data_IF_136984552412
#
_entry.id   IF_136984552412
#
_cell.length_a   1.000
_cell.length_b   1.000
_cell.length_c   1.000
_cell.angle_alpha   90.00
_cell.angle_beta   90.00
_cell.angle_gamma   90.00
#
_symmetry.space_group_name_H-M   'P 1'
#
loop_
_entity.id
_entity.type
_entity.pdbx_description
1 polymer ?
#
# COMPACT_ATOMS: atom_id res chain seq x y z
N UNK A 1 5.93 -10.99 16.55
CA UNK A 1 4.81 -11.31 17.44
C UNK A 1 3.59 -11.96 16.29
N UNK A 2 3.36 -13.12 16.31
CA UNK A 2 2.13 -13.64 15.62
C UNK A 2 0.70 -13.41 16.75
N UNK A 3 0.06 -12.87 15.91
CA UNK A 3 -0.87 -12.42 16.91
C UNK A 3 -2.44 -13.90 17.19
N UNK A 4 -1.70 -15.09 16.62
CA UNK A 4 -3.04 -15.61 16.31
C UNK A 4 -2.11 -16.91 17.03
N UNK A 5 -3.01 -17.13 18.22
CA UNK A 5 -2.54 -18.73 19.06
C UNK A 5 -3.57 -19.62 18.25
N UNK A 6 -2.67 -21.10 18.53
CA UNK A 6 -2.74 -22.68 17.58
C UNK A 6 -4.50 -22.65 17.99
N UNK A 7 -4.88 -23.10 16.76
CA UNK A 7 -5.90 -23.94 16.86
C UNK A 7 -7.46 -23.43 15.91
N UNK A 8 -8.70 -24.29 15.63
CA UNK A 8 -9.26 -23.86 14.79
C UNK A 8 -10.62 -23.17 15.09
N UNK A 9 -11.29 -22.23 14.13
CA UNK A 9 -12.99 -21.37 14.87
C UNK A 9 -12.36 -20.21 15.59
N UNK A 10 -10.96 -19.86 15.12
CA UNK A 10 -10.80 -18.21 15.49
C UNK A 10 -11.42 -17.07 14.11
N UNK A 11 -12.06 -16.10 14.46
CA UNK A 11 -12.41 -15.32 13.92
C UNK A 11 -11.20 -14.20 13.40
N UNK A 12 -10.96 -13.95 11.96
CA UNK A 12 -10.07 -12.94 11.52
C UNK A 12 -10.83 -12.29 10.64
N UNK A 13 -10.89 -10.57 11.02
CA UNK A 13 -11.31 -9.41 10.27
C UNK A 13 -10.48 -8.78 9.43
N UNK A 14 -10.46 -8.93 8.41
CA UNK A 14 -9.17 -7.79 7.48
C UNK A 14 -10.28 -6.57 6.42
N UNK A 15 -10.20 -5.60 6.97
CA UNK A 15 -10.30 -4.00 6.50
C UNK A 15 -9.32 -4.13 5.00
N UNK A 16 -9.96 -3.47 4.00
CA UNK A 16 -9.34 -3.57 2.98
C UNK A 16 -9.86 -2.87 1.77
N UNK A 17 -8.99 -2.35 0.74
CA UNK A 17 -10.30 -1.74 -0.22
C UNK A 17 -10.43 -2.70 -1.42
N UNK A 18 -11.19 -2.13 -2.06
CA UNK A 18 -11.28 -2.54 -3.43
C UNK A 18 -10.54 -2.99 -4.21
N UNK A 19 -10.14 -4.10 -4.91
CA UNK A 19 -9.15 -4.36 -5.93
C UNK A 19 -9.79 -4.95 -7.13
N UNK A 20 -8.79 -5.25 -8.12
CA UNK A 20 -9.25 -5.80 -9.91
C UNK A 20 -9.93 -7.19 -9.12
N UNK A 21 -10.63 -8.07 -10.10
CA UNK A 21 -10.67 -9.38 -10.09
C UNK A 21 -10.03 -10.22 -10.07
N UNK A 22 -8.28 -9.45 -10.92
CA UNK A 22 -7.68 -10.75 -10.50
C UNK A 22 -6.79 -10.14 -9.14
N UNK A 23 -6.66 -9.38 -8.51
CA UNK A 23 -6.49 -9.26 -7.46
C UNK A 23 -6.86 -9.51 -6.22
N UNK A 24 -8.38 -9.56 -6.49
CA UNK A 24 -9.46 -10.35 -5.53
C UNK A 24 -9.27 -11.65 -5.41
N UNK A 25 -8.74 -12.84 -6.62
CA UNK A 25 -8.52 -14.11 -7.31
C UNK A 25 -7.18 -14.22 -6.13
N UNK A 26 -6.40 -13.30 -6.78
CA UNK A 26 -4.79 -13.84 -5.90
C UNK A 26 -4.74 -13.61 -4.38
N UNK A 27 -5.73 -12.59 -4.13
CA UNK A 27 -5.84 -12.63 -2.57
C UNK A 27 -6.24 -13.67 -2.19
N UNK A 28 -7.92 -14.58 -2.70
CA UNK A 28 -8.09 -15.84 -2.15
C UNK A 28 -7.24 -16.70 -1.85
N UNK A 29 -6.14 -16.65 -3.18
CA UNK A 29 -5.61 -18.25 -3.03
C UNK A 29 -4.61 -17.99 -1.88
N UNK A 30 -4.20 -16.69 -1.63
CA UNK A 30 -3.23 -16.50 -0.28
C UNK A 30 -4.08 -17.30 0.77
N UNK A 31 -5.22 -16.55 1.11
CA UNK A 31 -6.52 -17.25 2.76
C UNK A 31 -6.38 -19.07 2.41
N UNK A 32 -6.26 -19.14 1.27
CA UNK A 32 -6.65 -20.71 0.78
C UNK A 32 -5.43 -21.39 0.80
N UNK A 33 -4.08 -20.98 0.81
CA UNK A 33 -2.78 -21.50 1.07
C UNK A 33 -2.51 -21.61 2.49
N UNK A 34 -2.94 -20.46 3.04
CA UNK A 34 -3.07 -20.72 4.40
C UNK A 34 -4.19 -21.64 5.50
N UNK A 35 -4.75 -22.26 4.47
CA UNK A 35 -6.21 -22.88 4.90
C UNK A 35 -6.76 -21.98 5.96
N UNK A 36 -6.82 -21.02 5.45
CA UNK A 36 -8.38 -19.88 6.07
C UNK A 36 -9.80 -20.14 5.44
N UNK A 37 -10.67 -20.24 6.32
CA UNK A 37 -12.16 -20.02 5.42
C UNK A 37 -12.57 -19.00 4.96
N UNK A 38 -12.81 -18.61 4.22
CA UNK A 38 -13.39 -17.10 3.75
C UNK A 38 -15.00 -17.71 4.02
N UNK A 39 -15.94 -16.51 5.16
CA UNK A 39 -16.91 -17.07 5.71
C UNK A 39 -17.79 -15.68 5.01
N UNK A 40 -17.38 -14.48 4.45
CA UNK A 40 -18.31 -13.34 4.16
C UNK A 40 -17.36 -12.32 3.73
N UNK A 41 -17.89 -11.51 2.55
CA UNK A 41 -17.09 -10.45 2.23
C UNK A 41 -18.07 -9.32 2.06
N UNK A 42 -17.86 -8.03 3.10
CA UNK A 42 -18.55 -7.23 3.37
C UNK A 42 -18.14 -5.64 2.24
N UNK A 43 -18.31 -5.40 0.87
CA UNK A 43 -18.49 -4.32 0.15
C UNK A 43 -18.88 -3.06 0.73
N UNK A 44 -18.15 -2.18 1.23
CA UNK A 44 -18.59 -0.87 0.88
C UNK A 44 -18.78 -0.84 2.90
N UNK A 45 -18.32 -1.33 3.58
CA UNK A 45 -18.07 -1.49 5.08
C UNK A 45 -17.45 -0.47 5.71
N UNK A 46 -16.14 -0.11 4.98
CA UNK A 46 -15.65 1.22 5.29
C UNK A 46 -15.73 2.43 4.58
N UNK A 47 -15.69 3.23 5.45
CA UNK A 47 -15.44 4.35 4.23
C UNK A 47 -14.52 5.44 5.06
N UNK A 48 -14.07 6.11 4.05
CA UNK A 48 -12.33 6.69 4.52
C UNK A 48 -12.98 8.07 4.44
N UNK A 49 -12.82 9.18 5.43
CA UNK A 49 -12.54 10.60 4.65
C UNK A 49 -11.28 10.87 4.13
N UNK A 50 -11.10 11.75 3.19
CA UNK A 50 -9.87 12.00 2.35
C UNK A 50 -8.97 11.48 1.43
N UNK A 51 -9.86 9.90 1.27
CA UNK A 51 -9.07 8.87 0.86
C UNK A 51 -9.73 8.97 -1.04
N UNK A 52 -10.14 9.96 -1.41
CA UNK A 52 -10.68 9.54 -2.64
C UNK A 52 -9.98 8.94 -4.09
N UNK A 53 -8.95 9.24 -3.78
CA UNK A 53 -8.10 8.22 -5.01
C UNK A 53 -8.71 6.99 -4.57
N UNK A 54 -9.18 6.14 -3.62
CA UNK A 54 -9.13 4.94 -3.49
C UNK A 54 -10.78 4.86 -3.38
N UNK A 55 -11.45 5.38 -4.08
CA UNK A 55 -13.01 5.67 -3.70
C UNK A 55 -13.34 5.99 -2.66
N UNK A 56 -13.03 6.29 -2.03
CA UNK A 56 -13.26 6.26 -0.61
C UNK A 56 -13.80 5.37 0.38
N UNK A 57 -13.78 4.28 -0.26
CA UNK A 57 -14.60 2.66 0.24
C UNK A 57 -14.15 1.83 0.45
N UNK A 58 -13.56 0.73 1.18
CA UNK A 58 -13.35 -0.59 1.48
C UNK A 58 -14.10 -1.47 1.72
N UNK A 59 -13.73 -3.02 2.17
CA UNK A 59 -14.54 -3.82 2.18
C UNK A 59 -14.21 -4.78 3.65
N UNK A 60 -14.83 -5.37 4.37
CA UNK A 60 -14.65 -6.02 5.53
C UNK A 60 -14.74 -7.79 4.93
N UNK A 61 -13.80 -7.99 5.09
CA UNK A 61 -13.55 -9.97 5.04
C UNK A 61 -13.62 -10.66 6.27
N UNK A 62 -14.17 -11.36 6.10
CA UNK A 62 -14.66 -12.52 7.65
C UNK A 62 -13.83 -13.59 7.45
N UNK A 63 -12.84 -13.81 7.90
CA UNK A 63 -11.49 -15.44 7.35
C UNK A 63 -12.17 -15.69 8.99
N UNK A 64 -12.10 -17.37 8.77
CA UNK A 64 -12.11 -18.14 10.02
C UNK A 64 -10.78 -19.06 9.81
N UNK A 65 -10.43 -19.43 10.95
CA UNK A 65 -9.08 -20.60 11.32
C UNK A 65 -9.75 -21.51 10.86
N UNK A 66 -9.12 -22.66 10.35
CA UNK A 66 -9.47 -24.28 10.72
C UNK A 66 -8.66 -25.15 11.45
N UNK A 67 -8.97 -26.01 11.59
CA UNK A 67 -7.66 -27.30 11.94
C UNK A 67 -6.52 -27.37 11.80
N UNK A 68 -6.84 -26.94 10.33
CA UNK A 68 -5.10 -26.95 9.13
C UNK A 68 -4.39 -25.64 8.70
N UNK A 69 -4.88 -24.52 9.36
CA UNK A 69 -4.54 -23.29 9.33
C UNK A 69 -3.11 -23.50 9.80
N UNK A 70 -2.44 -23.09 8.67
CA UNK A 70 -0.94 -22.71 9.22
C UNK A 70 -0.44 -21.69 10.30
N UNK A 71 0.35 -22.03 10.65
CA UNK A 71 1.01 -21.07 11.94
C UNK A 71 1.84 -19.78 10.93
N UNK A 72 1.67 -18.45 11.29
CA UNK A 72 2.38 -17.67 10.96
C UNK A 72 3.76 -18.01 10.61
N UNK A 73 4.81 -17.53 9.67
CA UNK A 73 5.86 -17.83 9.31
C UNK A 73 6.61 -16.94 10.51
N UNK A 74 7.56 -17.78 11.20
CA UNK A 74 8.65 -17.09 12.06
C UNK A 74 9.13 -16.55 11.70
N UNK A 75 10.06 -16.66 10.26
CA UNK A 75 11.08 -16.12 9.33
C UNK A 75 10.52 -14.55 9.53
N UNK A 76 11.23 -13.54 9.59
CA UNK A 76 10.80 -12.23 9.15
C UNK A 76 10.80 -12.11 7.48
N UNK A 77 10.10 -11.00 7.32
CA UNK A 77 9.88 -9.90 6.15
C UNK A 77 10.52 -9.88 5.33
N UNK A 78 12.11 -10.03 4.72
CA UNK A 78 12.84 -8.97 4.09
C UNK A 78 12.54 -8.22 3.09
N UNK A 79 11.50 -8.17 2.03
CA UNK A 79 10.90 -7.90 1.29
C UNK A 79 10.78 -6.69 1.19
N UNK A 80 10.44 -5.58 0.36
CA UNK A 80 9.83 -4.25 0.48
C UNK A 80 8.50 -4.23 0.79
N UNK A 81 8.16 -3.26 1.60
CA UNK A 81 6.83 -3.54 2.59
C UNK A 81 6.30 -2.38 2.02
N UNK A 82 6.70 -1.13 1.13
CA UNK A 82 6.29 -0.13 0.79
C UNK A 82 6.32 -0.28 -0.68
N UNK A 83 4.89 0.05 -1.42
CA UNK A 83 5.06 0.55 -2.70
C UNK A 83 6.07 1.17 -3.53
N UNK A 84 6.96 2.19 -2.71
CA UNK A 84 7.79 3.36 -3.22
C UNK A 84 8.98 2.47 -3.48
N UNK A 85 9.33 1.24 -2.36
CA UNK A 85 10.73 0.42 -2.47
C UNK A 85 10.37 -0.48 -3.71
N UNK A 86 9.14 -0.91 -4.04
CA UNK A 86 8.76 -1.95 -5.37
C UNK A 86 8.98 -1.18 -6.64
N UNK A 87 8.08 0.06 -6.75
CA UNK A 87 8.06 1.11 -7.57
C UNK A 87 8.82 2.57 -7.00
N UNK A 88 10.12 2.64 -7.66
CA UNK A 88 10.29 4.38 -7.12
C UNK A 88 9.81 5.38 -7.92
N UNK A 89 9.13 6.56 -7.29
CA UNK A 89 8.60 7.41 -7.95
C UNK A 89 9.48 7.93 -8.77
N UNK A 90 9.70 8.20 -10.27
CA UNK A 90 10.50 9.07 -11.16
C UNK A 90 9.06 10.18 -11.25
N UNK A 91 9.40 11.10 -11.04
CA UNK A 91 8.79 12.23 -11.81
C UNK A 91 9.76 13.41 -12.05
N UNK A 92 8.92 14.43 -12.90
CA UNK A 92 9.65 15.69 -12.97
C UNK A 92 8.91 16.94 -12.08
N UNK A 93 9.95 17.64 -10.99
CA UNK A 93 9.25 18.62 -10.66
C UNK A 93 9.75 20.33 -10.74
N UNK A 94 8.62 20.84 -10.48
CA UNK A 94 9.21 22.51 -10.57
C UNK A 94 9.16 22.87 -9.66
N UNK A 95 9.56 23.69 -9.53
CA UNK A 95 10.03 24.67 -8.35
C UNK A 95 9.28 25.45 -8.34
N UNK A 96 8.42 25.58 -6.65
CA UNK A 96 7.25 26.75 -6.65
C UNK A 96 7.81 28.39 -7.05
N UNK A 97 8.75 28.47 -6.95
CA UNK A 97 9.65 29.65 -6.71
C UNK A 97 10.02 30.62 -7.94
N UNK A 98 11.18 29.23 -8.84
CA UNK A 98 11.61 30.02 -9.89
C UNK A 98 11.15 29.14 -11.19
N UNK A 99 10.24 28.43 -11.14
CA UNK A 99 10.17 27.18 -11.87
C UNK A 99 11.31 26.79 -12.78
N UNK A 100 12.30 26.32 -11.92
CA UNK A 100 13.58 25.55 -12.61
C UNK A 100 12.82 24.01 -12.31
N UNK A 101 13.21 22.65 -13.14
CA UNK A 101 12.76 21.67 -13.04
C UNK A 101 13.70 20.93 -12.58
N UNK A 102 13.33 19.67 -11.93
CA UNK A 102 14.26 18.71 -10.95
C UNK A 102 13.40 17.48 -11.49
N UNK A 103 14.41 16.27 -11.66
CA UNK A 103 14.10 14.71 -11.54
C UNK A 103 14.27 14.18 -10.33
N UNK A 104 13.25 13.44 -10.07
CA UNK A 104 13.71 12.47 -9.10
C UNK A 104 13.68 11.02 -9.63
N UNK A 105 15.29 10.77 -9.31
CA UNK A 105 15.47 8.93 -9.68
C UNK A 105 15.77 8.37 -8.39
N UNK A 106 16.22 6.91 -8.77
CA UNK A 106 16.25 5.74 -7.47
C UNK A 106 17.87 6.63 -6.08
N UNK A 107 16.96 6.77 -5.64
CA UNK A 107 18.14 7.53 -4.35
C UNK A 107 18.41 9.06 -4.25
N UNK A 108 17.51 9.62 -5.05
CA UNK A 108 17.34 11.23 -5.07
C UNK A 108 15.89 11.31 -4.60
N UNK A 109 14.93 10.90 -3.99
CA UNK A 109 13.68 11.28 -3.98
C UNK A 109 13.48 12.88 -3.74
N UNK A 110 12.18 13.66 -4.25
CA UNK A 110 11.77 14.42 -3.93
C UNK A 110 11.98 15.45 -2.36
N UNK A 111 11.75 14.90 -1.06
CA UNK A 111 12.73 14.63 -0.15
C UNK A 111 13.90 15.39 -0.04
N UNK A 112 14.70 14.50 -0.57
CA UNK A 112 16.45 15.42 -1.13
C UNK A 112 16.59 16.72 -1.46
N UNK A 113 15.81 17.35 -2.33
CA UNK A 113 15.66 18.37 -3.26
C UNK A 113 15.15 19.17 -2.42
N UNK A 114 13.84 18.94 -1.44
CA UNK A 114 13.33 19.81 -0.64
C UNK A 114 13.94 20.43 0.54
N UNK A 115 15.16 19.16 1.02
CA UNK A 115 16.35 19.65 1.95
C UNK A 115 17.15 20.50 1.63
N UNK A 116 17.77 20.10 0.38
CA UNK A 116 18.94 20.98 -0.48
C UNK A 116 18.53 22.26 -1.28
N UNK A 117 17.05 22.40 -1.17
CA UNK A 117 16.81 23.86 -1.66
C UNK A 117 17.29 23.49 -3.71
N UNK A 118 16.43 24.56 -4.15
CA UNK A 118 16.31 24.18 -5.93
C UNK A 118 17.75 24.70 -6.30
N UNK A 119 18.39 24.28 -7.05
CA UNK A 119 19.75 24.28 -7.48
C UNK A 119 19.68 26.14 -8.02
N UNK A 120 18.73 26.73 -8.59
CA UNK A 120 18.86 28.13 -9.22
C UNK A 120 17.97 28.94 -8.14
N UNK A 121 17.19 28.66 -7.10
CA UNK A 121 17.07 29.59 -6.19
C UNK A 121 16.81 29.80 -4.67
N UNK A 122 17.64 28.44 -4.60
CA UNK A 122 17.86 27.86 -3.25
C UNK A 122 16.31 27.44 -2.59
N UNK A 123 14.96 27.75 -3.29
CA UNK A 123 13.74 27.50 -2.50
C UNK A 123 13.47 25.92 -2.29
N UNK A 124 12.76 25.83 -1.61
CA UNK A 124 12.21 24.05 -0.85
C UNK A 124 11.26 23.45 -1.10
N UNK A 125 10.69 24.38 -1.95
CA UNK A 125 8.85 23.62 -2.51
C UNK A 125 8.91 23.58 -3.74
N UNK A 126 8.15 22.63 -3.84
CA UNK A 126 8.46 22.28 -5.35
C UNK A 126 6.99 21.73 -5.49
N UNK A 127 6.53 21.49 -7.10
CA UNK A 127 5.49 21.07 -7.22
C UNK A 127 5.52 20.03 -8.68
N UNK A 128 4.47 18.73 -8.33
CA UNK A 128 4.81 17.42 -9.33
C UNK A 128 4.21 18.26 -10.63
N UNK A 129 4.62 18.00 -11.63
CA UNK A 129 4.65 17.86 -12.67
C UNK A 129 3.60 16.98 -13.82
N UNK A 130 2.64 17.13 -13.93
CA UNK A 130 2.19 15.87 -14.56
C UNK A 130 2.29 15.86 -15.68
N UNK A 131 2.08 14.63 -15.93
CA UNK A 131 3.04 13.64 -17.08
C UNK A 131 2.28 13.59 -17.66
N UNK A 132 1.83 14.59 -19.20
CA UNK A 132 1.05 14.72 -20.19
C UNK A 132 1.11 13.01 -20.69
N UNK A 133 -0.44 12.81 -21.10
CA UNK A 133 -0.97 11.13 -20.98
C UNK A 133 -0.30 11.40 -22.71
#
# INVERSE_FOLDING_TARGET
MGGLTPGGGRTLLLSFAHESPEETLAMHERFLRHRLALRAILPGFNRYEGAEILGNSGQLIHLQTTRETLPPSSRAYEGPLYTHEVRPHRGQYRCAACGARVETARGRPISTWKQRGCPACGARTFRREKRRR
#
